data_IF_034902758206
#
_entry.id   IF_034902758206
#
_cell.length_a   1.000
_cell.length_b   1.000
_cell.length_c   1.000
_cell.angle_alpha   90.00
_cell.angle_beta   90.00
_cell.angle_gamma   90.00
#
_symmetry.space_group_name_H-M   'P 1'
#
loop_
_entity.id
_entity.type
_entity.pdbx_description
1 polymer ?
#
# COMPACT_ATOMS: atom_id res chain seq x y z
N UNK A 1 14.63 -34.53 6.78
CA UNK A 1 14.81 -33.38 8.08
C UNK A 1 12.94 -32.83 7.62
N UNK A 2 12.45 -33.24 6.54
CA UNK A 2 11.12 -32.85 6.84
C UNK A 2 10.11 -33.64 7.54
N UNK A 3 10.13 -35.08 7.84
CA UNK A 3 9.54 -35.71 8.88
C UNK A 3 10.05 -35.72 10.19
N UNK A 4 11.37 -35.41 10.46
CA UNK A 4 11.77 -34.84 11.67
C UNK A 4 10.96 -33.97 12.38
N UNK A 5 10.84 -32.84 11.92
CA UNK A 5 9.71 -31.72 12.19
C UNK A 5 8.74 -31.77 11.83
N UNK A 6 8.04 -32.87 11.55
CA UNK A 6 6.74 -32.80 11.38
C UNK A 6 6.18 -33.96 12.66
N UNK A 7 7.10 -34.62 13.64
CA UNK A 7 6.60 -35.35 14.17
C UNK A 7 5.93 -34.83 15.77
N UNK A 8 6.12 -33.88 15.93
CA UNK A 8 5.24 -33.10 16.97
C UNK A 8 3.94 -33.17 16.45
N UNK A 9 3.99 -32.64 15.51
CA UNK A 9 2.70 -32.25 14.80
C UNK A 9 1.77 -33.42 14.96
N UNK A 10 2.21 -35.02 14.28
CA UNK A 10 1.89 -36.10 14.13
C UNK A 10 1.48 -36.23 16.12
N UNK A 11 2.09 -36.38 16.65
CA UNK A 11 1.80 -36.71 18.50
C UNK A 11 0.71 -35.73 19.05
N UNK A 12 0.76 -34.33 18.23
CA UNK A 12 -0.40 -33.48 18.99
C UNK A 12 -1.53 -33.94 18.48
N UNK A 13 -1.67 -34.49 16.93
CA UNK A 13 -3.12 -34.85 16.19
C UNK A 13 -3.69 -35.97 16.89
N UNK A 14 -2.80 -37.00 18.00
CA UNK A 14 -3.21 -37.77 18.30
C UNK A 14 -4.00 -38.04 19.83
N UNK A 15 -4.14 -36.81 19.84
CA UNK A 15 -4.74 -35.82 21.45
C UNK A 15 -5.97 -35.05 21.29
N UNK A 16 -6.48 -35.02 19.80
CA UNK A 16 -7.57 -34.33 19.09
C UNK A 16 -8.36 -34.73 18.56
N UNK A 17 -9.54 -34.72 18.93
CA UNK A 17 -10.75 -35.80 18.36
C UNK A 17 -11.03 -35.77 16.69
N UNK A 18 -11.09 -36.89 16.50
CA UNK A 18 -11.14 -37.36 15.00
C UNK A 18 -12.39 -36.25 14.19
N UNK A 19 -13.28 -35.41 15.21
CA UNK A 19 -14.06 -34.75 14.28
C UNK A 19 -13.33 -33.56 14.13
N UNK A 20 -12.30 -33.30 14.51
CA UNK A 20 -11.23 -31.87 15.07
C UNK A 20 -10.97 -31.80 13.24
N UNK A 21 -10.16 -33.17 12.99
CA UNK A 21 -9.46 -33.24 11.69
C UNK A 21 -10.07 -33.65 10.54
N UNK A 22 -11.59 -33.55 10.35
CA UNK A 22 -12.15 -33.38 9.25
C UNK A 22 -12.27 -31.89 8.55
N UNK A 23 -12.27 -32.24 6.80
CA UNK A 23 -12.62 -30.79 6.05
C UNK A 23 -13.48 -30.22 6.75
N UNK A 24 -13.50 -29.08 6.78
CA UNK A 24 -14.25 -27.96 7.47
C UNK A 24 -14.47 -27.80 8.95
N UNK A 25 -14.00 -28.90 9.46
CA UNK A 25 -13.96 -28.87 11.38
C UNK A 25 -12.73 -27.92 11.48
N UNK A 26 -12.82 -28.10 12.67
CA UNK A 26 -12.22 -27.10 14.06
C UNK A 26 -9.95 -27.04 13.48
N UNK A 27 -10.03 -27.93 12.60
CA UNK A 27 -8.50 -28.00 12.58
C UNK A 27 -8.60 -26.45 10.92
N UNK A 28 -9.14 -26.31 10.26
CA UNK A 28 -9.26 -25.20 9.51
C UNK A 28 -9.05 -23.95 10.08
N UNK A 29 -9.97 -23.73 11.16
CA UNK A 29 -9.56 -22.49 12.31
C UNK A 29 -8.06 -22.31 12.20
N UNK A 30 -7.37 -23.23 12.77
CA UNK A 30 -6.15 -23.57 13.00
C UNK A 30 -5.04 -22.79 12.02
N UNK A 31 -5.82 -23.28 10.95
CA UNK A 31 -5.19 -23.00 9.72
C UNK A 31 -5.51 -21.44 8.76
N UNK A 32 -6.34 -21.29 9.32
CA UNK A 32 -6.64 -19.60 8.81
C UNK A 32 -6.01 -18.79 10.12
N UNK A 33 -5.86 -18.98 11.14
CA UNK A 33 -5.13 -18.22 12.22
C UNK A 33 -3.52 -18.08 11.44
N UNK A 34 -2.72 -19.24 11.28
CA UNK A 34 -1.31 -19.72 10.55
C UNK A 34 -1.44 -19.06 9.52
N UNK A 35 -2.14 -18.91 8.48
CA UNK A 35 -2.26 -18.06 7.35
C UNK A 35 -2.32 -16.67 7.72
N UNK A 36 -3.37 -15.99 8.37
CA UNK A 36 -3.11 -14.99 8.60
C UNK A 36 -1.70 -14.59 9.00
N UNK A 37 -1.14 -15.23 10.20
CA UNK A 37 0.43 -14.59 10.73
C UNK A 37 1.12 -14.54 9.60
N UNK A 38 1.23 -15.77 9.07
CA UNK A 38 2.37 -15.73 7.97
C UNK A 38 2.32 -14.99 6.89
N UNK A 39 1.10 -14.66 6.61
CA UNK A 39 0.87 -13.46 5.12
C UNK A 39 1.33 -12.35 6.05
N UNK A 40 1.56 -11.39 7.42
CA UNK A 40 1.79 -10.79 7.84
C UNK A 40 3.22 -10.83 8.18
N UNK A 41 4.04 -11.88 8.40
CA UNK A 41 5.40 -12.04 8.19
C UNK A 41 5.88 -11.70 6.79
N UNK A 42 5.17 -12.11 5.89
CA UNK A 42 5.66 -12.14 4.42
C UNK A 42 5.85 -10.74 3.90
N UNK A 43 4.75 -10.05 4.10
CA UNK A 43 4.49 -8.64 4.48
C UNK A 43 5.83 -7.82 4.74
N UNK A 44 6.07 -8.34 6.26
CA UNK A 44 6.95 -7.52 7.04
C UNK A 44 8.64 -7.89 6.18
N UNK A 45 8.49 -8.89 5.82
CA UNK A 45 9.88 -9.25 5.18
C UNK A 45 10.17 -8.83 3.58
N UNK A 46 9.02 -8.11 3.12
CA UNK A 46 8.90 -7.89 1.65
C UNK A 46 9.43 -6.29 1.64
N UNK A 47 8.50 -5.98 2.40
CA UNK A 47 8.67 -4.13 2.98
C UNK A 47 10.37 -4.18 3.11
N UNK A 48 10.69 -4.71 4.61
CA UNK A 48 11.83 -4.33 4.58
C UNK A 48 13.10 -5.02 3.36
N UNK A 49 12.78 -6.13 2.62
CA UNK A 49 13.92 -6.18 1.55
C UNK A 49 13.73 -5.34 0.89
N UNK A 50 12.28 -4.75 0.01
CA UNK A 50 12.52 -3.64 -0.90
C UNK A 50 12.83 -2.49 -0.52
N UNK A 51 12.63 -2.11 1.12
CA UNK A 51 13.29 -0.29 0.72
C UNK A 51 15.08 -0.74 1.24
N UNK A 52 15.54 -1.73 1.21
CA UNK A 52 16.72 -2.30 1.26
C UNK A 52 17.76 -1.96 -0.54
N UNK A 53 16.61 -2.95 -1.46
CA UNK A 53 16.52 -2.30 -2.70
C UNK A 53 16.58 -1.45 -3.52
N UNK A 54 16.01 -0.13 -3.16
CA UNK A 54 15.54 0.62 -3.39
C UNK A 54 16.04 1.57 -2.38
N UNK A 55 16.97 2.04 -2.49
CA UNK A 55 17.22 2.92 -1.34
C UNK A 55 16.71 4.35 -1.59
N UNK A 56 16.44 5.14 -0.74
CA UNK A 56 16.10 6.61 -0.53
C UNK A 56 16.23 7.35 -1.24
N UNK A 57 15.95 8.22 -2.00
CA UNK A 57 16.48 9.76 -2.78
C UNK A 57 16.55 10.97 -1.94
N UNK A 58 17.64 11.80 -1.49
CA UNK A 58 17.21 12.97 -0.59
C UNK A 58 16.92 13.75 -1.55
N UNK A 59 18.03 13.78 -2.51
CA UNK A 59 17.67 15.27 -4.04
C UNK A 59 17.46 14.70 -4.92
N UNK A 60 16.88 14.63 -5.66
CA UNK A 60 16.40 14.38 -7.25
C UNK A 60 16.63 15.52 -8.01
N UNK A 61 17.58 15.09 -8.75
CA UNK A 61 17.45 15.90 -10.35
C UNK A 61 17.77 15.04 -11.22
N UNK A 62 17.32 15.75 -12.60
CA UNK A 62 17.12 15.08 -13.78
C UNK A 62 17.69 14.10 -14.67
N UNK A 63 18.85 13.32 -13.81
CA UNK A 63 19.73 12.07 -14.12
C UNK A 63 19.39 11.18 -13.30
N UNK A 64 18.72 11.38 -12.13
CA UNK A 64 17.91 10.67 -11.35
C UNK A 64 16.44 9.91 -12.03
N UNK A 65 16.19 10.83 -12.81
CA UNK A 65 14.76 10.58 -13.55
C UNK A 65 15.09 9.90 -15.04
N UNK A 66 16.11 10.42 -15.77
CA UNK A 66 16.04 10.06 -17.08
C UNK A 66 16.98 9.15 -17.56
N UNK A 67 18.50 8.99 -16.79
CA UNK A 67 19.47 8.27 -16.76
C UNK A 67 19.65 6.77 -15.97
N UNK A 68 19.39 7.53 -15.31
CA UNK A 68 19.63 5.54 -13.78
C UNK A 68 18.20 5.13 -13.30
N UNK A 69 17.37 6.24 -13.55
CA UNK A 69 15.61 5.54 -13.48
C UNK A 69 15.72 5.50 -11.36
N UNK A 70 16.37 5.80 -10.89
CA UNK A 70 16.48 5.77 -9.51
C UNK A 70 15.15 6.62 -8.99
N UNK A 71 14.41 7.25 -9.61
CA UNK A 71 13.46 7.84 -9.18
C UNK A 71 12.21 7.71 -9.17
N UNK A 72 12.27 6.71 -10.53
CA UNK A 72 11.01 5.55 -10.48
C UNK A 72 10.99 4.63 -10.17
N UNK A 73 12.62 4.12 -9.48
CA UNK A 73 12.50 3.05 -8.72
C UNK A 73 12.29 3.24 -7.32
N UNK A 74 12.62 4.11 -6.63
CA UNK A 74 11.86 4.54 -5.49
C UNK A 74 10.51 4.66 -5.49
N UNK A 75 9.72 5.54 -6.17
CA UNK A 75 8.51 5.48 -6.41
C UNK A 75 7.78 4.32 -6.15
N UNK A 76 8.21 3.71 -6.76
CA UNK A 76 7.72 2.24 -6.98
C UNK A 76 8.22 1.26 -5.77
N UNK A 77 9.46 1.33 -5.23
CA UNK A 77 9.47 0.48 -3.39
C UNK A 77 8.34 1.30 -2.74
N UNK A 78 7.93 2.63 -2.84
CA UNK A 78 6.97 3.39 -1.88
C UNK A 78 6.07 3.53 -2.18
N UNK A 79 5.29 2.52 -3.23
CA UNK A 79 4.24 2.08 -4.17
C UNK A 79 3.70 0.66 -3.20
N UNK A 80 4.91 -0.46 -3.24
CA UNK A 80 4.67 -2.02 -3.18
C UNK A 80 4.43 -1.64 -1.99
N UNK A 81 5.31 -1.07 -1.25
CA UNK A 81 5.58 -0.89 0.69
C UNK A 81 4.12 -0.31 0.74
N UNK A 82 3.84 0.45 0.52
CA UNK A 82 2.41 0.97 0.76
C UNK A 82 0.76 0.26 0.66
N UNK A 83 1.06 -0.41 -0.88
CA UNK A 83 0.25 -1.73 -1.16
C UNK A 83 -0.10 -2.76 0.16
N UNK A 84 1.52 -3.46 0.70
CA UNK A 84 1.64 -4.19 1.38
C UNK A 84 0.85 -3.86 2.98
N UNK A 85 1.90 -2.54 3.20
CA UNK A 85 1.19 -1.91 4.27
C UNK A 85 -0.54 -2.30 4.76
N UNK A 86 -0.82 -1.70 3.24
CA UNK A 86 -2.32 -1.54 3.77
C UNK A 86 -3.04 -3.28 3.58
N UNK A 87 -2.60 -4.24 3.33
CA UNK A 87 -2.52 -5.62 3.50
C UNK A 87 -2.36 -5.82 4.63
N UNK A 88 -1.12 -5.58 5.25
CA UNK A 88 -0.76 -5.74 6.31
C UNK A 88 -1.98 -5.53 7.29
N UNK A 89 -2.15 -4.02 7.75
CA UNK A 89 -3.42 -3.52 8.03
C UNK A 89 -4.52 -4.33 8.29
N UNK A 90 -5.14 -4.51 7.14
CA UNK A 90 -5.93 -5.78 7.14
C UNK A 90 -5.82 -6.81 7.27
N UNK A 91 -4.63 -7.56 7.44
CA UNK A 91 -4.64 -8.84 8.09
C UNK A 91 -4.54 -8.40 9.67
N UNK A 92 -3.91 -7.62 10.09
CA UNK A 92 -3.84 -7.47 11.60
C UNK A 92 -5.18 -7.30 12.45
N UNK A 93 -5.98 -6.52 11.57
CA UNK A 93 -7.84 -6.83 12.06
C UNK A 93 -7.95 -8.28 11.92
N UNK A 94 -7.86 -9.05 10.93
CA UNK A 94 -8.46 -10.73 10.90
C UNK A 94 -7.72 -11.04 12.19
N UNK A 95 -6.09 -11.04 12.45
CA UNK A 95 -6.11 -11.42 14.13
C UNK A 95 -6.83 -11.01 15.31
N UNK A 96 -6.81 -9.93 15.63
CA UNK A 96 -7.98 -9.58 16.65
C UNK A 96 -9.18 -9.78 16.60
N UNK A 97 -9.35 -9.55 15.48
CA UNK A 97 -11.05 -10.22 15.58
C UNK A 97 -11.53 -11.77 15.52
N UNK A 98 -10.34 -12.66 15.05
CA UNK A 98 -10.48 -14.19 15.46
C UNK A 98 -10.39 -14.13 16.89
N UNK A 99 -9.49 -13.29 17.57
CA UNK A 99 -9.36 -13.90 18.41
C UNK A 99 -10.83 -13.76 19.98
N UNK A 100 -11.56 -12.40 19.37
CA UNK A 100 -12.86 -12.35 20.19
C UNK A 100 -14.24 -12.80 19.48
N UNK A 101 -13.92 -12.96 18.46
CA UNK A 101 -15.25 -13.30 17.44
C UNK A 101 -16.07 -14.85 18.07
N UNK A 102 -17.65 -15.14 17.80
CA UNK A 102 -18.15 -16.00 18.52
C UNK A 102 -17.82 -17.32 17.13
N UNK A 103 -17.45 -18.77 17.95
CA UNK A 103 -16.97 -19.92 17.26
C UNK A 103 -17.67 -20.06 15.83
N UNK A 104 -18.74 -19.59 15.96
CA UNK A 104 -19.45 -19.88 14.58
C UNK A 104 -19.02 -19.09 13.53
N UNK A 105 -18.92 -17.84 13.59
CA UNK A 105 -18.20 -16.78 13.06
C UNK A 105 -16.95 -17.30 12.46
N UNK A 106 -16.03 -17.69 13.70
CA UNK A 106 -14.64 -18.58 13.26
C UNK A 106 -15.03 -19.78 12.41
N UNK A 107 -15.75 -20.43 12.16
CA UNK A 107 -16.12 -22.01 11.26
C UNK A 107 -16.74 -21.49 10.47
N UNK A 108 -17.09 -20.23 9.91
CA UNK A 108 -18.17 -19.72 8.82
C UNK A 108 -16.52 -19.02 7.75
N UNK A 109 -15.34 -18.83 8.57
CA UNK A 109 -14.34 -18.09 8.14
C UNK A 109 -13.14 -19.30 7.79
N UNK A 110 -13.06 -20.18 8.19
CA UNK A 110 -12.47 -21.35 8.39
C UNK A 110 -12.96 -21.80 7.25
N UNK A 111 -14.04 -22.24 6.52
CA UNK A 111 -14.48 -22.75 5.57
C UNK A 111 -14.18 -22.13 4.35
N UNK A 112 -13.55 -20.95 4.28
CA UNK A 112 -13.14 -20.43 3.20
C UNK A 112 -11.50 -20.49 2.88
N UNK A 113 -10.66 -21.44 3.90
CA UNK A 113 -9.17 -21.65 4.27
C UNK A 113 -8.78 -21.91 3.02
N UNK A 114 -9.35 -22.72 1.95
CA UNK A 114 -8.88 -23.19 0.56
C UNK A 114 -8.31 -21.84 -0.11
N UNK A 115 -9.75 -20.93 -0.12
CA UNK A 115 -9.80 -20.13 -0.94
C UNK A 115 -9.05 -18.99 -0.90
N UNK A 116 -8.48 -18.15 0.94
CA UNK A 116 -7.97 -17.51 1.12
C UNK A 116 -6.48 -18.06 0.58
N UNK A 117 -6.01 -19.65 1.25
CA UNK A 117 -5.00 -20.04 0.59
C UNK A 117 -4.44 -19.97 -0.88
N UNK A 118 -5.02 -19.62 -1.63
CA UNK A 118 -4.99 -19.38 -3.06
C UNK A 118 -4.39 -18.09 -3.06
N UNK A 119 -4.52 -17.40 -2.75
CA UNK A 119 -3.83 -15.85 -2.46
C UNK A 119 -2.79 -15.60 -2.34
N UNK A 120 -1.75 -16.50 -1.20
CA UNK A 120 -0.65 -16.36 -0.88
C UNK A 120 0.12 -16.44 -1.80
N UNK A 121 -0.21 -17.30 -2.81
CA UNK A 121 0.46 -17.38 -4.46
C UNK A 121 1.08 -15.82 -4.93
N UNK A 122 0.26 -14.96 -4.40
CA UNK A 122 0.29 -13.38 -4.42
C UNK A 122 1.79 -13.05 -4.06
N UNK A 123 2.03 -13.44 -2.89
CA UNK A 123 3.00 -12.94 -1.83
C UNK A 123 4.44 -13.75 -2.38
N UNK A 124 4.05 -15.04 -2.70
CA UNK A 124 5.37 -15.75 -3.06
C UNK A 124 5.58 -15.52 -4.63
N UNK A 125 4.89 -15.14 -5.15
CA UNK A 125 5.86 -14.21 -6.63
C UNK A 125 6.33 -13.31 -6.08
N UNK A 126 6.14 -12.33 -5.44
CA UNK A 126 6.96 -11.14 -5.25
C UNK A 126 8.35 -11.65 -4.10
N UNK A 127 8.23 -12.49 -3.36
CA UNK A 127 8.76 -13.44 -2.86
C UNK A 127 10.34 -13.61 -3.98
N UNK A 128 9.94 -14.83 -5.18
CA UNK A 128 10.30 -15.53 -5.71
C UNK A 128 11.52 -14.29 -6.47
N UNK A 129 11.05 -12.89 -7.03
CA UNK A 129 10.87 -12.27 -7.63
C UNK A 129 11.98 -11.59 -6.75
N UNK A 130 12.27 -11.32 -5.61
CA UNK A 130 13.10 -10.70 -4.60
C UNK A 130 14.38 -11.46 -4.99
N UNK A 131 14.38 -12.66 -4.39
CA UNK A 131 14.98 -13.90 -4.49
C UNK A 131 16.02 -14.37 -5.58
N UNK A 132 15.36 -13.88 -6.73
CA UNK A 132 16.07 -14.04 -8.25
C UNK A 132 16.57 -12.36 -8.49
N UNK A 133 16.50 -11.62 -7.65
CA UNK A 133 16.75 -10.26 -8.24
C UNK A 133 16.24 -9.41 -9.44
N UNK A 134 14.80 -10.27 -10.09
CA UNK A 134 13.87 -9.87 -10.95
C UNK A 134 12.96 -9.12 -10.63
N UNK A 135 12.79 -8.78 -9.04
CA UNK A 135 11.99 -7.31 -9.11
C UNK A 135 12.69 -5.99 -9.07
N UNK A 136 11.84 -5.40 -10.51
CA UNK A 136 11.69 -4.53 -11.11
C UNK A 136 11.17 -3.11 -11.19
N UNK A 137 10.53 -2.02 -11.58
CA UNK A 137 10.20 -1.06 -11.40
C UNK A 137 8.55 -1.19 -12.03
N UNK A 138 8.75 -1.62 -13.18
CA UNK A 138 7.95 -1.93 -14.20
C UNK A 138 6.88 -2.58 -13.73
N UNK A 139 7.26 -3.96 -12.63
CA UNK A 139 6.09 -5.12 -12.00
C UNK A 139 4.89 -4.63 -12.20
N UNK A 140 4.09 -5.03 -12.48
CA UNK A 140 2.75 -5.04 -12.21
C UNK A 140 2.02 -4.92 -11.12
N UNK A 141 1.11 -4.84 -10.28
CA UNK A 141 0.88 -5.04 -8.93
C UNK A 141 -0.67 -5.17 -8.75
N UNK A 142 -1.36 -5.58 -10.19
CA UNK A 142 -2.76 -6.00 -9.75
C UNK A 142 -3.32 -7.13 -9.74
N UNK A 143 -1.78 -8.55 -9.46
CA UNK A 143 -2.47 -9.44 -8.53
C UNK A 143 -2.36 -9.07 -6.99
N UNK A 144 -1.69 -8.47 -6.45
CA UNK A 144 -1.11 -7.74 -4.97
C UNK A 144 -2.86 -6.84 -4.86
N UNK A 145 -3.16 -6.48 -5.78
CA UNK A 145 -4.49 -5.39 -5.38
C UNK A 145 -5.53 -6.65 -5.21
N UNK A 146 -6.08 -7.44 -5.86
CA UNK A 146 -7.10 -8.10 -6.31
C UNK A 146 -7.05 -9.24 -5.01
N UNK A 147 -5.51 -9.32 -4.53
CA UNK A 147 -5.71 -10.25 -3.26
C UNK A 147 -6.01 -9.04 -2.10
N UNK A 148 -5.37 -8.10 -1.81
CA UNK A 148 -6.08 -7.24 -0.93
C UNK A 148 -7.27 -6.97 -0.87
N UNK A 149 -8.13 -6.43 -2.28
CA UNK A 149 -9.41 -6.46 -2.24
C UNK A 149 -10.16 -7.52 -1.83
N UNK A 150 -9.88 -9.40 -2.22
CA UNK A 150 -10.52 -10.60 -1.57
C UNK A 150 -10.41 -9.85 0.14
N UNK A 151 -9.56 -10.09 0.40
CA UNK A 151 -9.03 -9.94 1.72
C UNK A 151 -10.00 -8.69 2.91
N UNK A 152 -10.49 -8.39 1.89
CA UNK A 152 -11.17 -6.76 2.59
C UNK A 152 -12.00 -7.26 2.58
N UNK A 153 -12.87 -7.90 1.40
CA UNK A 153 -14.23 -8.14 1.45
C UNK A 153 -14.19 -9.44 2.02
N UNK A 154 -13.63 -10.15 2.33
CA UNK A 154 -13.73 -11.34 3.26
C UNK A 154 -14.02 -11.02 4.56
N UNK A 155 -13.52 -10.12 5.25
CA UNK A 155 -13.13 -9.45 6.39
C UNK A 155 -14.34 -8.66 6.44
N UNK A 156 -14.98 -7.75 5.52
CA UNK A 156 -16.27 -7.06 5.38
C UNK A 156 -17.35 -7.95 5.62
N UNK A 157 -17.80 -8.84 5.21
CA UNK A 157 -18.54 -10.31 5.13
C UNK A 157 -19.08 -11.09 6.12
N UNK A 158 -17.94 -10.86 6.95
CA UNK A 158 -17.63 -12.04 8.52
C UNK A 158 -17.26 -11.50 9.29
N UNK A 159 -16.63 -10.25 9.12
CA UNK A 159 -15.71 -9.83 10.77
C UNK A 159 -15.93 -8.38 10.55
N UNK A 160 -17.07 -7.29 10.08
CA UNK A 160 -17.09 -5.63 10.28
C UNK A 160 -18.11 -5.43 11.56
N UNK A 161 -18.30 -6.34 12.26
CA UNK A 161 -18.67 -5.89 13.57
C UNK A 161 -17.83 -6.42 14.67
N UNK A 162 -16.62 -7.13 14.30
CA UNK A 162 -15.71 -7.49 15.63
C UNK A 162 -14.60 -5.91 15.70
N UNK A 163 -14.11 -6.23 17.25
CA UNK A 163 -13.34 -5.32 17.33
C UNK A 163 -12.14 -5.87 17.03
N UNK A 164 -11.33 -4.26 16.90
CA UNK A 164 -9.63 -4.32 16.13
C UNK A 164 -8.85 -3.98 17.36
N UNK A 165 -7.29 -4.24 17.41
CA UNK A 165 -6.58 -3.49 17.91
C UNK A 165 -6.48 -1.61 17.21
N UNK A 166 -6.91 -1.02 17.82
CA UNK A 166 -6.99 0.51 17.24
C UNK A 166 -5.23 1.16 17.52
N UNK A 167 -4.52 0.60 18.67
CA UNK A 167 -3.24 1.41 18.59
C UNK A 167 -2.23 0.24 17.42
N UNK A 168 -2.81 -0.50 16.98
CA UNK A 168 -2.33 -1.38 15.72
C UNK A 168 -2.61 -0.70 14.50
N UNK A 169 -3.98 -0.58 14.63
CA UNK A 169 -4.50 -0.02 13.20
C UNK A 169 -4.16 1.11 13.27
N UNK A 170 -3.59 2.37 13.77
CA UNK A 170 -3.43 3.65 13.69
C UNK A 170 -1.63 3.72 13.49
N UNK A 171 -0.67 2.63 13.89
CA UNK A 171 0.00 2.38 13.94
C UNK A 171 0.59 2.08 12.26
N UNK A 172 -0.17 1.01 11.35
CA UNK A 172 -0.26 0.38 10.25
C UNK A 172 -0.88 1.59 9.22
N UNK A 173 -1.86 2.90 9.37
CA UNK A 173 -1.84 3.89 9.40
C UNK A 173 -1.03 4.81 9.19
N UNK A 174 -0.28 5.46 9.72
CA UNK A 174 0.19 6.50 10.05
C UNK A 174 1.92 5.74 9.14
N UNK A 175 2.20 4.46 8.92
CA UNK A 175 2.90 3.79 8.00
C UNK A 175 2.37 3.73 6.89
N UNK A 176 1.34 3.50 6.32
CA UNK A 176 0.78 3.86 5.16
C UNK A 176 0.59 5.18 4.61
N UNK A 177 0.33 6.03 5.59
CA UNK A 177 0.10 7.67 4.81
C UNK A 177 1.97 8.24 4.48
N UNK A 178 2.53 7.76 5.64
CA UNK A 178 4.24 7.78 5.49
C UNK A 178 4.88 7.62 3.97
N UNK A 179 4.43 6.27 4.17
CA UNK A 179 5.06 5.72 2.14
C UNK A 179 4.11 6.41 1.21
N UNK A 180 2.77 6.40 1.39
CA UNK A 180 2.21 7.75 0.47
C UNK A 180 2.90 8.89 -0.15
N UNK A 181 2.90 9.19 1.37
CA UNK A 181 3.39 11.12 1.08
C UNK A 181 4.90 10.70 0.70
N UNK A 182 5.61 9.77 0.46
CA UNK A 182 7.14 9.83 0.43
C UNK A 182 7.02 9.46 -1.52
N UNK A 183 6.01 8.71 -1.85
CA UNK A 183 5.47 8.06 -3.58
C UNK A 183 5.31 9.72 -3.79
N UNK A 184 4.75 10.25 -3.43
CA UNK A 184 3.70 11.65 -4.10
C UNK A 184 5.20 12.50 -4.13
N UNK A 185 5.60 12.88 -2.96
CA UNK A 185 6.65 13.60 -3.30
C UNK A 185 7.61 13.55 -3.84
N UNK A 186 8.79 12.37 -4.23
CA UNK A 186 9.00 12.02 -5.14
C UNK A 186 8.03 11.93 -6.60
N UNK A 187 6.99 11.39 -7.09
CA UNK A 187 6.44 12.03 -8.25
C UNK A 187 6.09 13.38 -8.33
N UNK A 188 5.78 13.85 -7.46
CA UNK A 188 5.65 15.63 -8.31
C UNK A 188 7.04 16.26 -8.49
N UNK A 189 8.46 15.97 -7.45
CA UNK A 189 9.30 15.99 -8.10
C UNK A 189 10.24 15.69 -9.11
N UNK A 190 9.69 14.84 -9.88
CA UNK A 190 10.14 13.72 -11.17
C UNK A 190 9.01 15.28 -11.94
N UNK A 191 7.96 15.42 -12.10
CA UNK A 191 6.93 16.41 -12.51
C UNK A 191 8.02 18.30 -12.59
N UNK A 192 8.10 18.24 -12.09
CA UNK A 192 8.98 19.74 -11.30
C UNK A 192 10.31 19.50 -12.30
N UNK A 193 10.88 18.60 -12.25
CA UNK A 193 12.32 18.39 -12.84
C UNK A 193 12.39 18.13 -14.33
N UNK A 194 11.27 17.61 -14.80
CA UNK A 194 10.99 17.62 -16.58
C UNK A 194 10.10 18.20 -16.59
N UNK A 195 9.54 19.45 -16.01
CA UNK A 195 9.08 20.28 -16.63
C UNK A 195 9.99 21.68 -16.72
N UNK A 196 9.96 22.06 -18.30
CA UNK A 196 10.42 22.72 -18.96
C UNK A 196 10.44 24.44 -18.31
N UNK A 197 11.18 25.14 -17.71
CA UNK A 197 11.53 26.50 -17.04
C UNK A 197 10.74 27.32 -17.54
N UNK A 198 10.28 28.04 -17.34
CA UNK A 198 9.38 29.69 -17.80
C UNK A 198 10.32 30.33 -18.05
N UNK A 199 10.15 30.72 -19.89
CA UNK A 199 10.98 31.71 -20.06
C UNK A 199 10.94 33.21 -19.62
N UNK A 200 9.55 33.29 -19.02
CA UNK A 200 9.04 34.47 -18.32
C UNK A 200 9.24 34.12 -16.65
N UNK A 201 10.01 34.36 -16.14
CA UNK A 201 9.78 34.32 -14.47
C UNK A 201 8.52 34.98 -13.12
N UNK A 202 8.53 35.87 -14.12
CA UNK A 202 7.46 37.23 -12.82
C UNK A 202 5.89 36.80 -13.62
N UNK A 203 5.75 35.79 -14.85
CA UNK A 203 4.31 35.59 -15.27
C UNK A 203 3.43 34.86 -14.40
N UNK A 204 2.16 34.52 -14.29
CA UNK A 204 1.68 33.76 -13.45
C UNK A 204 2.36 32.23 -13.86
N UNK A 205 2.27 31.58 -12.75
CA UNK A 205 2.33 29.78 -13.17
C UNK A 205 1.04 29.36 -13.42
N UNK A 206 0.95 28.36 -14.09
CA UNK A 206 -0.01 28.05 -14.41
C UNK A 206 -0.73 27.35 -13.19
N UNK A 207 -1.83 27.17 -13.94
CA UNK A 207 -3.08 26.58 -12.72
C UNK A 207 -2.59 25.22 -12.32
N UNK A 208 -2.02 24.63 -12.80
CA UNK A 208 -1.62 23.36 -12.86
C UNK A 208 -0.26 23.08 -11.77
N UNK A 209 0.67 23.97 -12.03
CA UNK A 209 1.67 24.15 -11.18
C UNK A 209 1.27 25.08 -10.19
N UNK A 210 0.17 25.55 -9.68
CA UNK A 210 -0.38 26.20 -8.43
C UNK A 210 -0.84 25.07 -7.85
N UNK A 211 -2.05 24.21 -8.19
CA UNK A 211 -2.66 23.25 -7.90
C UNK A 211 -1.08 22.20 -7.06
N UNK A 212 -0.11 21.73 -8.15
CA UNK A 212 1.20 21.03 -7.46
C UNK A 212 1.59 21.46 -6.83
N UNK A 213 1.53 22.93 -6.34
CA UNK A 213 2.44 23.49 -5.17
C UNK A 213 1.12 23.41 -3.95
N UNK A 214 0.27 23.67 -4.20
CA UNK A 214 -0.48 23.61 -2.99
C UNK A 214 -0.73 21.82 -2.70
N UNK A 215 -0.67 20.84 -3.26
CA UNK A 215 -0.28 19.44 -2.96
C UNK A 215 0.89 19.45 -1.89
N UNK A 216 1.81 19.99 -2.65
CA UNK A 216 3.36 19.83 -1.76
C UNK A 216 2.91 20.32 -0.62
N UNK A 217 2.37 21.60 0.00
CA UNK A 217 1.87 21.85 1.29
C UNK A 217 1.15 21.34 1.92
N UNK A 218 0.06 20.58 1.68
CA UNK A 218 -1.21 19.74 2.10
C UNK A 218 -0.02 18.31 1.91
N UNK A 219 1.19 17.70 1.53
CA UNK A 219 1.81 16.98 2.28
C UNK A 219 2.58 16.81 2.89
N UNK A 220 2.89 17.68 3.20
CA UNK A 220 4.41 18.54 4.36
C UNK A 220 3.16 18.34 5.57
N UNK A 221 1.93 19.02 5.51
CA UNK A 221 0.98 19.11 6.45
C UNK A 221 0.83 18.12 7.18
N UNK A 222 0.43 17.36 6.20
CA UNK A 222 0.45 15.40 6.34
C UNK A 222 1.20 14.78 7.03
N UNK A 223 2.25 15.14 6.60
CA UNK A 223 3.66 14.13 7.25
C UNK A 223 3.62 15.02 8.51
N UNK A 224 3.73 16.24 8.99
CA UNK A 224 3.59 16.81 10.05
C UNK A 224 2.41 16.14 11.68
N UNK A 225 1.43 15.87 10.87
CA UNK A 225 0.15 15.45 11.70
C UNK A 225 0.49 14.14 12.16
N UNK A 226 1.12 13.16 10.80
CA UNK A 226 1.18 12.05 11.22
C UNK A 226 1.89 11.71 12.36
N UNK A 227 3.11 12.59 12.04
CA UNK A 227 4.48 12.29 12.98
C UNK A 227 3.61 12.85 14.35
N UNK A 228 3.05 13.53 14.28
CA UNK A 228 2.41 13.66 15.75
C UNK A 228 1.14 13.18 16.11
N UNK A 229 0.77 12.10 15.24
CA UNK A 229 -0.52 10.93 15.53
C UNK A 229 0.73 9.57 16.43
N UNK A 230 1.67 9.26 15.49
CA UNK A 230 2.83 8.43 16.02
C UNK A 230 3.21 8.60 17.22
N UNK A 231 3.46 9.66 17.39
CA UNK A 231 4.30 10.13 19.04
C UNK A 231 3.06 9.73 20.10
N UNK A 232 2.16 9.65 19.99
CA UNK A 232 0.67 9.73 20.57
C UNK A 232 -0.08 8.21 20.30
N UNK A 233 0.04 7.23 19.80
CA UNK A 233 -0.27 6.18 19.51
C UNK A 233 0.64 5.69 20.75
N UNK A 234 -0.34 4.87 21.67
CA UNK A 234 0.26 3.54 22.77
C UNK A 234 1.06 2.55 22.15
N UNK A 235 2.08 2.37 22.46
CA UNK A 235 3.15 1.47 22.19
C UNK A 235 2.96 0.21 22.74
N UNK A 236 3.63 -1.06 22.43
CA UNK A 236 3.07 -2.20 23.03
C UNK A 236 2.87 -2.45 24.68
N UNK A 237 4.21 -1.88 24.92
CA UNK A 237 4.22 -2.03 26.86
C UNK A 237 3.52 -0.66 27.40
N UNK A 238 2.89 0.10 26.75
CA UNK A 238 1.88 1.10 27.81
C UNK A 238 0.72 0.15 27.97
N UNK A 239 0.57 -0.39 28.71
CA UNK A 239 -0.52 -0.52 29.50
C UNK A 239 -1.63 0.55 29.88
N UNK A 240 -1.13 1.89 30.27
CA UNK A 240 -1.99 2.52 30.91
C UNK A 240 -2.92 3.59 29.91
N UNK A 241 -2.58 3.74 28.42
CA UNK A 241 -3.54 4.94 27.86
C UNK A 241 -3.90 3.32 26.62
N UNK A 242 -5.47 3.45 26.66
CA UNK A 242 -6.31 3.24 25.95
C UNK A 242 -6.95 4.09 25.24
N UNK A 243 -6.22 4.01 23.47
CA UNK A 243 -6.78 4.64 22.36
C UNK A 243 -8.44 4.07 21.58
N UNK A 244 -8.99 4.73 21.80
CA UNK A 244 -10.43 4.80 20.93
C UNK A 244 -10.69 5.70 19.98
N UNK A 245 -11.79 4.93 18.98
CA UNK A 245 -12.03 6.22 17.98
C UNK A 245 -13.45 5.68 18.28
N UNK A 246 -14.32 6.68 17.16
CA UNK A 246 -15.58 6.58 16.81
C UNK A 246 -16.02 6.02 15.62
N UNK A 247 -17.03 5.55 15.17
CA UNK A 247 -17.11 5.04 13.92
C UNK A 247 -17.44 5.78 12.57
N UNK A 248 -17.70 7.00 13.03
CA UNK A 248 -17.23 8.38 11.67
C UNK A 248 -16.14 8.85 11.54
N UNK A 249 -15.33 8.74 12.72
CA UNK A 249 -14.02 9.15 13.03
C UNK A 249 -13.38 7.84 11.80
N UNK A 250 -13.50 6.59 12.26
CA UNK A 250 -13.03 5.42 11.53
C UNK A 250 -13.44 5.50 9.96
N UNK A 251 -14.48 5.81 9.67
CA UNK A 251 -14.77 5.83 8.30
C UNK A 251 -14.10 7.08 7.65
N UNK A 252 -14.49 8.34 8.05
CA UNK A 252 -13.47 9.23 7.64
C UNK A 252 -11.76 8.76 7.55
N UNK A 253 -11.19 8.10 8.22
CA UNK A 253 -10.00 7.85 7.86
C UNK A 253 -9.94 6.46 6.47
N UNK A 254 -10.59 5.80 6.76
CA UNK A 254 -10.55 4.84 5.59
C UNK A 254 -10.99 5.47 4.29
N UNK A 255 -11.93 6.22 4.11
CA UNK A 255 -12.02 6.96 2.98
C UNK A 255 -10.94 8.01 2.27
N UNK A 256 -10.34 8.83 3.49
CA UNK A 256 -9.23 9.52 3.55
C UNK A 256 -7.70 8.92 2.77
N UNK A 257 -7.73 7.51 3.31
CA UNK A 257 -6.85 6.34 2.93
C UNK A 257 -7.34 6.00 0.81
N UNK A 258 -8.59 5.54 0.95
CA UNK A 258 -8.73 5.57 -0.62
C UNK A 258 -8.45 6.83 -1.26
N UNK A 259 -8.82 8.18 -0.87
CA UNK A 259 -8.69 8.86 -1.75
C UNK A 259 -7.09 9.21 -1.92
N UNK A 260 -6.13 8.79 -0.96
CA UNK A 260 -4.91 9.43 -1.08
C UNK A 260 -4.15 8.49 -1.88
N UNK A 261 -4.51 6.68 -1.72
CA UNK A 261 -4.18 5.80 -2.62
C UNK A 261 -4.72 5.65 -3.99
N UNK A 262 -5.83 6.61 -4.29
CA UNK A 262 -6.33 7.20 -5.79
C UNK A 262 -5.28 8.66 -6.34
N UNK A 263 -4.79 9.02 -5.25
CA UNK A 263 -3.86 10.09 -5.45
C UNK A 263 -2.53 10.10 -6.06
N UNK A 264 -2.39 8.88 -5.26
CA UNK A 264 -0.79 8.51 -5.52
C UNK A 264 -0.66 7.40 -6.77
N UNK A 265 -1.73 7.21 -6.80
CA UNK A 265 -1.71 5.86 -8.33
C UNK A 265 -1.79 6.91 -9.48
N UNK A 266 -2.46 8.24 -9.42
CA UNK A 266 -2.42 9.57 -10.72
C UNK A 266 -1.28 10.03 -10.61
N UNK A 267 -0.84 10.37 -9.43
CA UNK A 267 0.74 10.82 -9.65
C UNK A 267 1.90 9.83 -10.85
N UNK A 268 1.53 8.70 -9.97
CA UNK A 268 2.23 7.48 -10.58
C UNK A 268 2.00 7.21 -11.86
N UNK A 269 0.80 7.07 -12.43
CA UNK A 269 0.52 6.97 -13.72
C UNK A 269 0.60 8.42 -14.70
N UNK A 270 0.80 9.73 -14.25
CA UNK A 270 1.35 10.78 -14.99
C UNK A 270 2.93 10.74 -15.35
N UNK A 271 3.33 10.59 -13.94
CA UNK A 271 4.93 9.96 -14.46
C UNK A 271 5.14 9.25 -15.18
N UNK A 272 4.59 7.92 -15.27
CA UNK A 272 4.84 7.01 -16.45
C UNK A 272 4.87 7.47 -17.90
N UNK A 273 3.20 8.41 -18.01
CA UNK A 273 3.07 9.02 -19.36
C UNK A 273 4.23 9.89 -19.13
N UNK A 274 4.82 10.96 -18.63
CA UNK A 274 5.93 11.66 -18.94
C UNK A 274 7.81 10.84 -18.92
N UNK A 275 7.65 9.86 -18.75
CA UNK A 275 9.05 9.06 -19.09
C UNK A 275 8.46 8.73 -20.34
N UNK A 276 7.41 8.29 -20.99
CA UNK A 276 7.04 7.90 -22.06
C UNK A 276 7.40 8.90 -23.41
N UNK A 277 6.48 10.20 -23.03
CA UNK A 277 6.74 11.01 -23.46
C UNK A 277 8.54 11.71 -23.50
N UNK A 278 9.27 11.69 -22.63
CA UNK A 278 10.63 12.25 -22.47
C UNK A 278 11.49 11.33 -23.10
N UNK A 279 11.23 9.88 -23.96
CA UNK A 279 11.90 9.23 -24.85
C UNK A 279 11.24 9.55 -26.30
N UNK A 280 10.60 10.14 -26.47
CA UNK A 280 9.77 10.76 -27.76
C UNK A 280 10.59 11.98 -28.16
N UNK A 281 11.33 12.46 -26.93
CA UNK A 281 12.13 13.77 -26.94
C UNK A 281 13.30 13.37 -28.08
N UNK A 282 13.32 14.44 -29.09
CA UNK A 282 14.65 14.47 -29.98
C UNK A 282 16.43 14.50 -29.17
N UNK A 283 16.30 15.81 -28.19
CA UNK A 283 17.60 15.94 -27.44
C UNK A 283 17.57 15.71 -26.37
N UNK A 284 18.29 14.81 -25.50
CA UNK A 284 18.47 14.31 -24.18
C UNK A 284 18.73 15.18 -22.89
N UNK A 285 18.30 16.67 -22.72
CA UNK A 285 18.19 17.66 -22.13
C UNK A 285 16.74 18.38 -22.75
N UNK A 286 16.09 18.01 -23.27
CA UNK A 286 15.16 18.65 -23.13
C UNK A 286 14.18 18.29 -22.25
N UNK A 287 12.87 19.47 -22.31
CA UNK A 287 11.99 18.97 -21.21
C UNK A 287 10.46 19.38 -21.84
N UNK A 288 9.53 18.70 -20.66
CA UNK A 288 8.50 18.39 -21.43
C UNK A 288 7.39 20.02 -21.01
N UNK A 289 6.99 20.60 -22.04
CA UNK A 289 5.96 21.42 -22.04
C UNK A 289 5.17 21.33 -20.76
N UNK A 290 4.45 22.24 -20.32
CA UNK A 290 3.45 22.26 -19.35
C UNK A 290 2.21 22.03 -20.01
N UNK A 291 1.86 22.25 -20.46
CA UNK A 291 0.21 21.81 -21.62
C UNK A 291 0.32 20.59 -22.14
N UNK A 292 1.73 20.03 -22.13
CA UNK A 292 1.59 18.19 -22.43
C UNK A 292 1.81 17.66 -21.10
N UNK A 293 2.41 18.20 -20.19
CA UNK A 293 2.08 17.36 -18.27
C UNK A 293 0.40 17.78 -18.56
N UNK A 294 -0.24 18.49 -18.32
CA UNK A 294 -1.72 18.80 -18.03
C UNK A 294 -2.69 17.87 -18.45
N UNK A 295 -2.26 17.77 -19.97
CA UNK A 295 -2.99 17.06 -20.59
C UNK A 295 -2.31 15.21 -20.12
N UNK A 296 -1.54 14.75 -20.01
CA UNK A 296 -0.94 14.04 -19.25
C UNK A 296 -1.49 13.30 -18.10
N UNK A 297 -1.76 14.66 -16.89
CA UNK A 297 -2.58 14.78 -15.98
C UNK A 297 -4.21 14.34 -16.19
N UNK A 298 -4.81 15.27 -17.14
CA UNK A 298 -5.81 14.59 -17.67
C UNK A 298 -6.32 12.82 -18.09
N UNK A 299 -5.34 12.30 -19.04
CA UNK A 299 -5.31 11.03 -18.95
C UNK A 299 -5.08 9.84 -17.52
N UNK A 300 -4.75 10.67 -17.11
CA UNK A 300 -4.45 9.53 -15.67
C UNK A 300 -5.61 9.95 -14.71
N UNK A 301 -6.06 11.14 -14.52
CA UNK A 301 -7.50 10.87 -13.65
C UNK A 301 -8.52 10.26 -14.69
N UNK A 302 -8.50 9.77 -15.71
CA UNK A 302 -9.63 9.12 -16.53
C UNK A 302 -9.07 7.68 -16.14
N UNK A 303 -7.72 7.17 -16.15
CA UNK A 303 -7.56 6.29 -16.32
C UNK A 303 -7.36 5.55 -14.59
N UNK A 304 -7.55 6.40 -13.81
CA UNK A 304 -7.69 5.74 -12.20
C UNK A 304 -8.87 6.47 -11.66
N UNK A 305 -9.86 7.16 -11.93
CA UNK A 305 -10.80 7.72 -11.20
C UNK A 305 -12.07 7.26 -12.29
N UNK A 306 -11.62 7.01 -13.55
CA UNK A 306 -12.94 6.48 -14.67
C UNK A 306 -14.21 7.21 -13.99
N UNK A 307 -15.83 6.70 -13.88
CA UNK A 307 -16.72 7.59 -14.08
C UNK A 307 -16.32 8.50 -13.12
N UNK A 308 -16.14 8.48 -11.84
CA UNK A 308 -15.58 9.57 -10.91
C UNK A 308 -14.52 10.34 -11.51
N UNK A 309 -14.21 10.50 -12.69
CA UNK A 309 -13.62 11.57 -13.35
C UNK A 309 -13.89 12.71 -13.06
N UNK A 310 -13.52 13.76 -12.38
CA UNK A 310 -13.65 15.07 -12.63
C UNK A 310 -12.89 15.78 -13.51
N UNK A 311 -11.55 15.37 -13.60
CA UNK A 311 -10.35 16.11 -14.36
C UNK A 311 -9.46 16.10 -13.14
N UNK A 312 -7.84 16.89 -13.01
CA UNK A 312 -7.16 17.30 -12.73
C UNK A 312 -7.29 17.77 -11.11
N UNK A 313 -8.29 19.33 -11.86
CA UNK A 313 -8.31 20.60 -10.74
C UNK A 313 -9.19 20.13 -9.79
N UNK A 314 -10.12 18.96 -9.75
CA UNK A 314 -11.29 18.40 -9.04
C UNK A 314 -11.06 17.50 -8.35
N UNK A 315 -10.41 16.36 -8.97
CA UNK A 315 -10.21 14.73 -8.64
C UNK A 315 -8.86 14.85 -7.88
N UNK A 316 -7.34 15.97 -7.62
CA UNK A 316 -6.79 15.34 -7.17
C UNK A 316 -6.41 16.24 -6.06
N UNK A 317 -7.60 17.39 -5.81
CA UNK A 317 -7.83 18.50 -4.65
C UNK A 317 -8.61 17.44 -3.37
#
# INVERSE_FOLDING_TARGET
MYKILTRHVHFLTLFLPEQFLKRDADQDCIFVLLLIHRLISKCDLLINEIQKKFPRIDQLNFDDVVKSHRAEQWSFACKLSQSLSIFQMTLRKFVKAMEVCDPDVLRHIASTYHVLLTHEKSLDFLIDLLQKDQLHDSLSLNALDKTISFYKHIYKSYLSQEKFSMSNYMRDLTRVVLLSSDSLQTDIQRIQVLQKESEQPDNDQSPFAVLVNQLIESNEQMRAQVGKINRLVPQDDDKNRSLTLDSNSISSIESAIRNLDRLTKTFHEICSGLTTQILLLSDANERINTQDIENIAYQACDKVYKKEDSGPYESLW
#
